data_IF_082274893319
#
_entry.id   IF_082274893319
#
_cell.length_a   1.000
_cell.length_b   1.000
_cell.length_c   1.000
_cell.angle_alpha   90.00
_cell.angle_beta   90.00
_cell.angle_gamma   90.00
#
_symmetry.space_group_name_H-M   'P 1'
#
loop_
_entity.id
_entity.type
_entity.pdbx_description
1 polymer ?
#
# COMPACT_ATOMS: atom_id res chain seq x y z
N UNK A 1 17.73 25.07 5.15
CA UNK A 1 17.29 24.28 3.90
C UNK A 1 16.94 22.60 4.48
N UNK A 2 15.73 22.76 4.49
CA UNK A 2 15.27 21.20 5.00
C UNK A 2 16.00 19.85 3.88
N UNK A 3 15.76 18.60 4.39
CA UNK A 3 16.33 17.97 3.77
C UNK A 3 15.46 17.53 2.94
N UNK A 4 15.71 17.04 1.87
CA UNK A 4 14.53 16.14 0.70
C UNK A 4 14.49 14.45 0.83
N UNK A 5 14.32 13.72 1.28
CA UNK A 5 14.47 12.44 1.53
C UNK A 5 14.14 11.88 0.15
N UNK A 6 14.71 11.01 -0.93
CA UNK A 6 14.00 10.36 -1.70
C UNK A 6 12.54 9.30 -1.00
N UNK A 7 13.12 8.82 -0.05
CA UNK A 7 11.87 7.87 0.11
C UNK A 7 11.70 8.17 1.37
N UNK A 8 10.86 8.00 2.53
CA UNK A 8 11.23 7.64 4.28
C UNK A 8 11.73 6.54 3.73
N UNK A 9 12.84 6.62 4.71
CA UNK A 9 12.99 5.25 5.58
C UNK A 9 12.20 4.24 6.43
N UNK A 10 12.19 2.95 5.79
CA UNK A 10 11.13 2.09 6.10
C UNK A 10 12.13 0.84 7.08
N UNK A 11 11.86 0.19 7.86
CA UNK A 11 11.99 -0.74 8.53
C UNK A 11 12.38 -2.53 7.79
N UNK A 12 11.69 -2.25 6.49
CA UNK A 12 11.26 -3.56 5.52
C UNK A 12 12.99 -3.41 4.79
N UNK A 13 13.28 -4.90 5.23
CA UNK A 13 14.78 -5.51 4.68
C UNK A 13 14.65 -6.38 3.40
N UNK A 14 14.99 -5.73 2.54
CA UNK A 14 14.88 -6.25 0.96
C UNK A 14 15.21 -7.17 0.68
N UNK A 15 15.74 -7.89 1.65
CA UNK A 15 16.78 -9.06 1.37
C UNK A 15 15.33 -10.55 2.00
N UNK A 16 14.24 -10.59 2.46
CA UNK A 16 13.75 -11.01 3.60
C UNK A 16 12.48 -11.25 2.92
N UNK A 17 12.33 -9.85 1.96
CA UNK A 17 10.73 -9.58 1.03
C UNK A 17 10.40 -11.16 0.56
N UNK A 18 11.66 -11.52 -0.48
CA UNK A 18 11.54 -12.69 -1.24
C UNK A 18 11.41 -14.48 -1.01
N UNK A 19 12.16 -14.45 0.24
CA UNK A 19 11.89 -15.67 1.14
C UNK A 19 10.51 -15.50 2.06
N UNK A 20 10.13 -14.35 2.70
CA UNK A 20 9.05 -14.52 3.14
C UNK A 20 7.57 -14.11 2.69
N UNK A 21 7.98 -14.06 1.12
CA UNK A 21 6.83 -13.62 0.41
C UNK A 21 6.51 -15.18 -0.06
N UNK A 22 7.54 -15.73 -0.49
CA UNK A 22 7.36 -17.25 -1.45
C UNK A 22 6.60 -18.33 0.03
N UNK A 23 7.62 -18.76 1.24
CA UNK A 23 6.90 -19.01 2.64
C UNK A 23 5.54 -18.72 2.33
N UNK A 24 4.98 -17.60 2.56
CA UNK A 24 3.10 -17.07 2.84
C UNK A 24 3.05 -17.66 1.65
N UNK A 25 3.20 -17.83 0.58
CA UNK A 25 2.57 -18.07 -0.78
C UNK A 25 2.07 -19.89 -0.86
N UNK A 26 3.02 -20.42 -0.39
CA UNK A 26 3.49 -21.83 0.35
C UNK A 26 2.20 -22.24 1.61
N UNK A 27 2.30 -21.29 2.54
CA UNK A 27 1.24 -21.27 3.15
C UNK A 27 -0.50 -21.26 2.67
N UNK A 28 -0.72 -20.53 1.72
CA UNK A 28 -1.77 -19.96 1.50
C UNK A 28 -2.40 -21.06 0.86
N UNK A 29 -1.10 -22.21 -0.09
CA UNK A 29 -2.04 -23.87 -0.62
C UNK A 29 -1.56 -23.53 -1.94
N UNK A 30 -1.45 -22.59 -2.88
CA UNK A 30 -1.37 -22.21 -4.57
C UNK A 30 -0.37 -21.13 -4.95
N UNK A 31 0.80 -21.66 -5.42
CA UNK A 31 1.72 -20.71 -6.05
C UNK A 31 1.30 -20.31 -7.08
N UNK A 32 0.52 -21.13 -7.74
CA UNK A 32 0.09 -19.83 -9.45
C UNK A 32 -0.67 -19.18 -8.92
N UNK A 33 -1.75 -18.66 -7.76
CA UNK A 33 -2.77 -18.18 -7.56
C UNK A 33 -2.05 -16.49 -7.30
N UNK A 34 -2.38 -15.71 -8.42
CA UNK A 34 -2.20 -14.18 -8.02
C UNK A 34 -2.25 -13.78 -6.84
N UNK A 35 -1.66 -12.69 -6.01
CA UNK A 35 -2.09 -12.29 -4.61
C UNK A 35 -1.89 -10.83 -4.96
N UNK A 36 -3.07 -9.72 -4.83
CA UNK A 36 -2.76 -8.62 -4.46
C UNK A 36 -3.07 -8.16 -2.86
N UNK A 37 -2.09 -7.37 -2.62
CA UNK A 37 -1.98 -6.47 -1.19
C UNK A 37 -2.69 -5.49 -1.19
N UNK A 38 -4.14 -5.25 0.00
CA UNK A 38 -4.71 -3.82 0.76
C UNK A 38 -4.16 -3.32 1.92
N UNK A 39 -3.63 -2.25 1.76
CA UNK A 39 -3.18 -1.85 3.29
C UNK A 39 -4.27 -0.78 3.53
N UNK A 40 -4.63 -0.87 4.28
CA UNK A 40 -5.87 0.39 5.03
C UNK A 40 -5.16 0.69 6.25
N UNK A 41 -5.12 2.23 6.12
CA UNK A 41 -5.31 3.04 6.92
C UNK A 41 -6.16 3.49 7.09
N UNK A 42 -6.59 4.65 7.37
CA UNK A 42 -8.00 5.50 8.01
C UNK A 42 -8.10 7.08 8.18
N UNK A 43 -8.25 7.17 8.92
CA UNK A 43 -8.20 8.86 9.24
C UNK A 43 -6.56 9.31 9.60
N UNK A 44 -6.19 10.63 8.93
CA UNK A 44 -4.91 10.64 9.14
C UNK A 44 -4.05 11.70 7.74
N UNK A 45 -3.66 12.51 8.15
CA UNK A 45 -2.91 13.35 6.92
C UNK A 45 -3.68 14.16 6.49
N UNK A 46 -5.00 14.59 7.23
CA UNK A 46 -5.65 15.17 6.21
C UNK A 46 -6.74 14.51 5.02
N UNK A 47 -6.65 13.27 5.34
CA UNK A 47 -7.49 12.33 4.85
C UNK A 47 -8.43 11.56 5.54
N UNK A 48 -9.87 11.77 5.41
CA UNK A 48 -11.03 10.80 5.64
C UNK A 48 -11.65 9.82 5.22
N UNK A 49 -11.87 8.45 5.39
CA UNK A 49 -12.77 7.78 4.76
C UNK A 49 -14.16 7.19 5.34
N UNK A 50 -15.22 7.95 4.52
CA UNK A 50 -16.46 7.50 5.14
C UNK A 50 -17.30 6.12 4.68
N UNK A 51 -18.11 5.95 4.79
CA UNK A 51 -18.90 4.48 4.58
C UNK A 51 -18.73 4.14 3.27
N UNK A 52 -18.92 5.46 2.83
CA UNK A 52 -19.19 5.53 1.24
C UNK A 52 -17.95 4.59 0.46
N UNK A 53 -16.79 5.67 0.56
CA UNK A 53 -15.44 5.00 0.61
C UNK A 53 -15.27 3.61 1.28
N UNK A 54 -15.51 3.19 2.23
CA UNK A 54 -14.95 1.69 2.74
C UNK A 54 -15.96 0.82 2.07
N UNK A 55 -17.08 0.99 1.23
CA UNK A 55 -18.19 0.14 0.46
C UNK A 55 -17.74 0.07 -0.93
N UNK A 56 -17.10 1.59 -1.30
CA UNK A 56 -16.90 1.82 -2.93
C UNK A 56 -15.35 0.73 -2.70
N UNK A 57 -14.17 1.02 -1.89
CA UNK A 57 -13.13 -0.26 -1.70
C UNK A 57 -13.46 -1.47 -1.31
N UNK A 58 -14.65 -2.18 -0.99
CA UNK A 58 -14.61 -3.25 -0.69
C UNK A 58 -15.47 -4.20 -1.97
N UNK A 59 -16.40 -3.20 -2.88
CA UNK A 59 -16.96 -3.87 -3.82
C UNK A 59 -16.06 -3.69 -4.51
N UNK A 60 -15.17 -3.09 -4.94
CA UNK A 60 -13.68 -2.83 -6.10
C UNK A 60 -12.52 -4.16 -6.00
N UNK A 61 -12.75 -4.30 -4.55
CA UNK A 61 -12.23 -5.74 -4.59
C UNK A 61 -12.90 -6.90 -4.88
N UNK A 62 -13.65 -7.17 -4.53
CA UNK A 62 -14.34 -7.94 -4.97
C UNK A 62 -14.52 -8.21 -6.81
N UNK A 63 -14.87 -6.97 -7.65
CA UNK A 63 -14.70 -6.86 -8.88
C UNK A 63 -13.61 -7.10 -9.41
N UNK A 64 -12.20 -6.84 -9.16
CA UNK A 64 -10.93 -7.04 -9.17
C UNK A 64 -10.73 -8.61 -9.21
N UNK A 65 -10.84 -8.57 -7.60
CA UNK A 65 -10.44 -10.33 -7.73
C UNK A 65 -11.45 -11.13 -8.74
N UNK A 66 -12.35 -11.14 -9.07
CA UNK A 66 -12.96 -11.99 -9.98
C UNK A 66 -12.43 -11.40 -11.40
N UNK A 67 -12.27 -10.44 -11.83
CA UNK A 67 -11.93 -9.98 -13.26
C UNK A 67 -9.95 -10.32 -13.32
N UNK A 68 -9.44 -10.26 -12.47
CA UNK A 68 -7.81 -10.80 -12.19
C UNK A 68 -7.60 -12.38 -12.15
N UNK A 69 -8.91 -12.69 -11.70
CA UNK A 69 -8.16 -14.05 -10.94
C UNK A 69 -7.12 -14.62 -9.62
N UNK A 70 -7.34 -12.77 -9.01
CA UNK A 70 -6.49 -12.75 -7.49
C UNK A 70 -7.23 -13.07 -6.43
N UNK A 71 -6.58 -13.26 -5.64
CA UNK A 71 -6.55 -13.16 -4.08
C UNK A 71 -6.49 -12.00 -3.56
N UNK A 72 -7.11 -11.15 -2.36
CA UNK A 72 -6.66 -10.23 -1.71
C UNK A 72 -5.87 -10.87 -0.34
N UNK A 73 -4.65 -10.59 -0.15
CA UNK A 73 -4.07 -10.08 1.24
C UNK A 73 -4.58 -8.80 1.79
N UNK A 74 -5.19 -8.83 2.77
CA UNK A 74 -5.76 -7.40 3.31
C UNK A 74 -5.32 -6.92 4.80
N UNK A 75 -5.02 -5.90 4.78
CA UNK A 75 -4.32 -5.12 6.33
C UNK A 75 -4.96 -3.88 6.54
N UNK A 76 -5.50 -4.44 7.97
CA UNK A 76 -6.38 -2.94 8.41
C UNK A 76 -5.54 -2.47 9.70
N UNK A 77 -5.66 -1.23 9.73
CA UNK A 77 -5.25 -0.62 11.04
C UNK A 77 -6.15 0.05 11.87
N UNK A 78 -5.66 0.30 13.33
CA UNK A 78 -6.56 1.48 14.39
C UNK A 78 -6.96 2.41 13.69
N UNK A 79 -6.62 3.06 12.36
CA UNK A 79 -7.46 4.26 11.70
C UNK A 79 -8.39 4.14 10.87
N UNK A 80 -8.86 2.93 10.48
CA UNK A 80 -9.80 1.92 9.72
C UNK A 80 -11.01 1.90 10.75
N UNK A 81 -10.89 2.06 12.28
CA UNK A 81 -11.63 1.87 13.00
C UNK A 81 -12.95 0.62 12.65
N UNK A 82 -13.17 0.58 13.54
CA UNK A 82 -14.43 -0.48 13.95
C UNK A 82 -15.74 -0.83 12.89
N UNK A 83 -16.02 0.64 12.52
CA UNK A 83 -17.21 0.62 11.76
C UNK A 83 -16.56 0.60 9.91
N UNK A 84 -15.66 0.68 9.66
CA UNK A 84 -14.80 0.62 8.63
C UNK A 84 -14.48 -0.61 8.43
N UNK A 85 -13.91 -1.76 9.82
CA UNK A 85 -13.37 -3.09 9.10
C UNK A 85 -14.97 -4.05 9.25
N UNK A 86 -15.94 -3.51 10.24
CA UNK A 86 -17.52 -4.46 10.13
C UNK A 86 -17.85 -4.26 9.07
N UNK A 87 -17.66 -3.30 8.05
CA UNK A 87 -18.63 -3.18 6.66
C UNK A 87 -17.21 -3.57 5.68
N UNK A 88 -16.08 -3.75 5.56
CA UNK A 88 -14.74 -4.86 4.67
C UNK A 88 -15.47 -5.86 4.94
N UNK A 89 -15.44 -6.34 6.48
CA UNK A 89 -15.72 -7.93 6.47
C UNK A 89 -17.25 -8.26 6.34
N UNK A 90 -18.13 -7.62 6.11
CA UNK A 90 -19.55 -7.81 5.41
C UNK A 90 -19.73 -7.87 4.09
N UNK A 91 -18.35 -7.27 3.63
CA UNK A 91 -19.02 -6.51 1.65
C UNK A 91 -17.95 -7.65 0.80
N UNK A 92 -16.89 -7.68 1.29
CA UNK A 92 -15.78 -8.62 0.70
C UNK A 92 -16.40 -10.18 0.69
N UNK A 93 -15.90 -10.80 -0.46
CA UNK A 93 -16.72 -12.11 -0.55
C UNK A 93 -15.33 -12.77 -0.01
N UNK A 94 -15.59 -14.02 0.87
CA UNK A 94 -14.69 -14.61 1.68
C UNK A 94 -13.98 -15.21 0.73
N UNK A 95 -14.45 -15.84 0.00
CA UNK A 95 -13.64 -16.54 -1.50
C UNK A 95 -12.47 -15.71 -2.08
N UNK A 96 -12.65 -14.19 -2.20
CA UNK A 96 -11.53 -13.33 -2.86
C UNK A 96 -10.49 -12.72 -1.58
N UNK A 97 -10.85 -13.34 0.06
CA UNK A 97 -9.59 -13.37 0.59
C UNK A 97 -9.02 -14.60 1.05
N UNK A 98 -7.47 -14.36 0.64
CA UNK A 98 -6.53 -15.19 0.86
C UNK A 98 -6.21 -15.14 2.33
N UNK A 99 -5.87 -14.53 3.18
CA UNK A 99 -5.83 -13.68 4.38
C UNK A 99 -5.88 -12.33 4.85
N UNK A 100 -6.36 -11.91 6.33
CA UNK A 100 -6.67 -10.89 6.14
C UNK A 100 -6.53 -10.82 7.68
N UNK A 101 -5.61 -9.10 8.09
CA UNK A 101 -4.79 -9.29 9.03
C UNK A 101 -5.85 -7.72 9.62
N UNK A 102 -7.15 -8.13 10.81
CA UNK A 102 -7.84 -7.18 10.83
C UNK A 102 -7.28 -6.21 12.25
N UNK A 103 -6.86 -5.24 12.16
CA UNK A 103 -6.37 -4.35 13.65
C UNK A 103 -7.34 -4.72 15.16
N UNK A 104 -8.56 -5.23 14.69
CA UNK A 104 -9.53 -5.35 15.82
C UNK A 104 -9.18 -7.07 16.57
N UNK A 105 -8.65 -8.02 15.52
CA UNK A 105 -8.64 -9.21 15.82
C UNK A 105 -7.11 -9.66 16.55
N UNK A 106 -6.03 -8.32 16.36
CA UNK A 106 -4.93 -8.98 16.99
C UNK A 106 -4.36 -9.78 16.54
N UNK A 107 -4.50 -9.79 14.64
CA UNK A 107 -3.37 -10.60 14.07
C UNK A 107 -2.66 -9.56 13.48
N UNK A 108 -1.41 -10.56 13.89
CA UNK A 108 0.53 -10.12 13.09
C UNK A 108 0.21 -9.47 11.75
N UNK A 109 0.28 -8.69 11.73
CA UNK A 109 0.89 -8.13 10.19
C UNK A 109 2.30 -8.31 9.96
N UNK A 110 2.56 -9.07 9.49
CA UNK A 110 4.60 -9.70 8.96
C UNK A 110 4.61 -8.78 7.61
N UNK A 111 4.96 -7.48 7.38
CA UNK A 111 5.11 -6.65 6.12
C UNK A 111 6.14 -7.38 5.38
N UNK A 112 6.78 -7.88 5.42
CA UNK A 112 7.96 -8.90 4.35
C UNK A 112 7.00 -10.00 3.76
N UNK A 113 6.59 -10.78 4.73
CA UNK A 113 5.88 -11.53 4.37
C UNK A 113 4.55 -11.24 3.23
N UNK A 114 4.15 -9.93 3.50
CA UNK A 114 2.61 -9.75 2.90
C UNK A 114 2.91 -9.01 1.46
N UNK A 115 4.24 -8.23 1.46
CA UNK A 115 4.33 -7.57 0.15
C UNK A 115 5.56 -8.12 -0.27
N UNK A 116 6.14 -9.23 -0.10
CA UNK A 116 6.78 -9.91 -0.94
C UNK A 116 5.76 -11.49 -1.49
N UNK A 117 4.48 -11.97 -0.63
CA UNK A 117 3.79 -12.29 -1.52
C UNK A 117 3.09 -11.70 -2.65
N UNK A 118 2.90 -10.19 -2.81
CA UNK A 118 1.89 -9.21 -3.28
C UNK A 118 2.21 -9.21 -4.66
N UNK A 119 1.83 -9.62 -5.92
CA UNK A 119 2.12 -8.97 -7.39
C UNK A 119 1.69 -7.27 -7.13
N UNK A 120 0.87 -7.13 -6.68
CA UNK A 120 0.52 -5.35 -6.59
C UNK A 120 0.14 -5.08 -5.31
N UNK A 121 0.46 -3.84 -4.79
CA UNK A 121 0.17 -3.19 -3.53
C UNK A 121 -1.09 -1.93 -3.75
N UNK A 122 -1.97 -1.58 -2.98
CA UNK A 122 -3.01 -0.74 -2.75
C UNK A 122 -3.03 -0.17 -1.43
N UNK A 123 -2.81 1.06 -1.12
CA UNK A 123 -2.34 1.81 -0.11
C UNK A 123 -2.96 2.78 0.02
N UNK A 124 -3.88 2.97 1.10
CA UNK A 124 -4.23 4.33 1.56
C UNK A 124 -3.67 5.63 1.72
N UNK A 125 -4.12 6.75 0.86
CA UNK A 125 -3.02 7.87 0.78
C UNK A 125 -2.81 8.87 2.31
N UNK A 126 -3.72 7.78 3.40
CA UNK A 126 -3.71 8.60 4.96
C UNK A 126 -1.72 7.95 5.31
N UNK A 127 -1.25 6.99 4.78
CA UNK A 127 0.10 6.61 5.10
C UNK A 127 1.28 6.54 4.55
N UNK A 128 1.79 7.33 4.80
CA UNK A 128 3.14 7.67 4.46
C UNK A 128 4.01 6.28 4.44
N UNK A 129 3.76 5.83 5.81
CA UNK A 129 4.99 4.68 6.71
C UNK A 129 4.64 3.78 5.48
N UNK A 130 3.18 2.84 5.22
CA UNK A 130 2.72 2.04 4.46
C UNK A 130 3.32 2.08 3.42
N UNK A 131 2.86 3.42 2.34
CA UNK A 131 3.68 3.78 1.11
C UNK A 131 4.77 3.52 0.94
N UNK A 132 5.51 4.43 2.07
CA UNK A 132 7.07 3.72 2.33
C UNK A 132 7.47 2.14 1.93
N UNK A 133 7.03 1.45 2.94
CA UNK A 133 7.10 0.12 2.86
C UNK A 133 6.72 -0.28 1.63
N UNK A 134 5.78 -0.54 1.05
CA UNK A 134 5.10 -0.41 -0.32
C UNK A 134 6.44 -0.71 -1.58
N UNK A 135 7.04 0.80 -1.50
CA UNK A 135 7.46 1.80 -2.58
C UNK A 135 8.89 0.18 -2.27
N UNK A 136 9.40 0.46 -0.78
CA UNK A 136 10.59 -0.09 -0.29
C UNK A 136 10.65 -2.12 -1.06
N UNK A 137 9.60 -2.60 -1.20
CA UNK A 137 9.10 -3.64 -1.65
C UNK A 137 9.70 -4.20 -2.59
N UNK A 138 9.74 -2.92 -3.85
CA UNK A 138 9.49 -2.99 -5.28
C UNK A 138 8.77 -4.05 -5.89
N UNK A 139 7.35 -3.58 -5.34
CA UNK A 139 6.14 -4.27 -5.63
C UNK A 139 4.93 -2.84 -6.76
N UNK A 140 4.43 -2.55 -7.75
CA UNK A 140 3.81 -2.19 -8.23
C UNK A 140 2.78 -1.17 -6.72
N UNK A 141 2.87 -0.15 -6.97
CA UNK A 141 2.39 0.75 -5.41
C UNK A 141 1.02 1.57 -6.09
N UNK A 142 -0.26 1.43 -5.89
CA UNK A 142 -1.58 2.30 -6.24
C UNK A 142 -1.90 2.83 -4.51
N UNK A 143 -1.44 4.03 -4.49
CA UNK A 143 -2.53 5.08 -3.62
C UNK A 143 -3.79 5.44 -4.03
N UNK A 144 -4.86 5.10 -3.02
CA UNK A 144 -6.02 5.64 -2.77
C UNK A 144 -6.71 6.46 -2.41
N UNK A 145 -7.30 7.51 -2.53
CA UNK A 145 -7.36 8.94 -2.56
C UNK A 145 -9.27 9.00 -2.23
N UNK A 146 -9.79 9.09 -0.72
CA UNK A 146 -11.35 9.08 -0.54
C UNK A 146 -11.53 10.58 -1.12
N UNK A 147 -12.51 10.37 -1.46
CA UNK A 147 -13.52 11.73 -1.75
C UNK A 147 -13.00 12.69 -1.14
N UNK A 148 -13.11 12.59 0.39
CA UNK A 148 -12.56 13.97 1.29
C UNK A 148 -10.91 13.29 1.52
N UNK A 149 -10.37 14.63 1.01
CA UNK A 149 -8.98 14.37 1.42
C UNK A 149 -8.43 15.85 0.87
N UNK A 150 -8.08 16.78 2.75
CA UNK A 150 -7.70 18.13 2.42
C UNK A 150 -5.71 17.77 3.00
N UNK A 151 -4.70 16.84 2.30
CA UNK A 151 -3.65 16.98 2.96
C UNK A 151 -3.02 18.37 3.38
N UNK A 152 -1.90 18.64 3.81
CA UNK A 152 -1.00 19.95 3.58
C UNK A 152 -0.64 19.58 2.96
N UNK A 153 0.26 20.88 2.48
CA UNK A 153 1.16 20.77 1.37
C UNK A 153 2.24 20.28 1.02
N UNK A 154 2.68 20.05 2.27
CA UNK A 154 4.16 18.97 2.36
C UNK A 154 4.06 17.53 1.70
N UNK A 155 2.73 17.12 3.03
CA UNK A 155 2.30 15.75 2.23
C UNK A 155 1.81 15.71 0.85
N UNK A 156 0.73 15.96 0.67
CA UNK A 156 0.82 16.52 -0.94
C UNK A 156 2.13 16.28 -1.84
N UNK A 157 2.89 17.41 -1.47
CA UNK A 157 4.41 17.56 -2.28
C UNK A 157 4.97 16.06 -2.39
N UNK A 158 5.15 15.88 -1.49
CA UNK A 158 5.71 14.41 -1.30
C UNK A 158 5.10 13.11 -2.13
N UNK A 159 4.00 12.83 -2.19
CA UNK A 159 2.99 11.86 -3.15
C UNK A 159 3.13 12.02 -4.65
N UNK A 160 3.40 13.55 -4.93
CA UNK A 160 3.58 14.08 -6.31
C UNK A 160 5.05 14.01 -6.64
N UNK A 161 5.87 13.66 -5.48
CA UNK A 161 7.82 13.33 -5.86
C UNK A 161 7.56 11.82 -6.09
N UNK A 162 6.83 11.11 -5.48
CA UNK A 162 6.99 9.59 -5.76
C UNK A 162 6.37 9.23 -7.20
N UNK A 163 5.45 9.80 -7.35
CA UNK A 163 4.44 10.22 -8.96
C UNK A 163 5.42 10.10 -9.71
N UNK A 164 6.22 11.39 -9.77
CA UNK A 164 7.27 11.85 -10.75
C UNK A 164 8.59 10.97 -10.73
N UNK A 165 8.62 10.24 -9.55
CA UNK A 165 9.57 9.16 -9.84
C UNK A 165 9.40 7.81 -10.56
N UNK A 166 7.89 7.57 -10.65
CA UNK A 166 7.52 6.45 -11.18
C UNK A 166 7.56 5.30 -10.28
N UNK A 167 7.31 5.61 -9.13
CA UNK A 167 7.13 4.80 -7.56
C UNK A 167 5.73 5.38 -7.45
N UNK A 168 4.71 5.33 -7.20
CA UNK A 168 3.51 5.52 -6.86
C UNK A 168 2.59 5.69 -7.78
N UNK A 169 1.47 4.95 -8.04
CA UNK A 169 0.43 5.46 -9.21
C UNK A 169 -0.43 5.93 -8.34
N UNK A 170 -1.40 6.96 -8.44
CA UNK A 170 -2.47 7.75 -7.17
C UNK A 170 -3.52 7.72 -8.04
N UNK A 171 -4.84 6.87 -7.38
CA UNK A 171 -5.94 6.68 -7.87
C UNK A 171 -6.88 7.04 -7.19
N UNK A 172 -7.90 7.72 -7.53
CA UNK A 172 -9.32 8.14 -7.18
C UNK A 172 -9.81 6.90 -6.68
N UNK A 173 -10.75 6.81 -5.75
CA UNK A 173 -11.55 5.18 -5.36
C UNK A 173 -12.58 5.44 -6.71
N UNK A 174 -13.12 6.51 -7.33
CA UNK A 174 -13.87 6.36 -8.52
C UNK A 174 -12.91 5.62 -9.89
N UNK A 175 -11.52 5.66 -9.64
CA UNK A 175 -10.73 4.90 -10.74
C UNK A 175 -10.57 3.54 -10.35
N UNK A 176 -10.34 3.24 -9.44
CA UNK A 176 -10.75 2.03 -8.84
C UNK A 176 -11.52 1.00 -9.54
N UNK A 177 -12.65 1.76 -9.49
CA UNK A 177 -13.67 0.69 -10.42
C UNK A 177 -13.77 1.24 -12.25
N UNK A 178 -13.56 2.36 -12.42
CA UNK A 178 -14.10 2.57 -13.72
C UNK A 178 -12.49 2.47 -14.84
N UNK A 179 -11.44 2.10 -14.23
CA UNK A 179 -10.38 1.81 -14.64
C UNK A 179 -9.46 0.62 -14.71
N UNK A 180 -9.92 -0.48 -14.98
CA UNK A 180 -9.63 -1.69 -14.37
C UNK A 180 -8.52 -2.54 -15.22
N UNK A 181 -8.46 -1.54 -16.63
CA UNK A 181 -7.10 -1.22 -16.95
C UNK A 181 -5.78 -1.40 -16.76
N UNK A 182 -6.15 -0.26 -15.74
CA UNK A 182 -4.81 0.09 -15.08
C UNK A 182 -3.90 -0.95 -14.79
N UNK A 183 -5.13 -1.82 -13.97
CA UNK A 183 -4.26 -2.89 -13.23
C UNK A 183 -3.40 -4.04 -14.08
N UNK A 184 -3.15 -4.01 -15.33
CA UNK A 184 -2.56 -4.60 -16.68
C UNK A 184 -1.98 -3.78 -16.90
N UNK A 185 -1.43 -2.87 -16.47
CA UNK A 185 -0.09 -1.79 -16.70
C UNK A 185 0.60 -2.09 -15.31
N UNK A 186 2.06 -2.49 -15.71
CA UNK A 186 2.91 -1.82 -14.55
C UNK A 186 3.19 -0.69 -14.51
N UNK A 187 2.86 0.27 -13.63
CA UNK A 187 2.13 1.58 -13.71
C UNK A 187 3.90 1.90 -13.00
N UNK A 188 4.60 0.71 -12.44
CA UNK A 188 6.22 0.84 -12.10
C UNK A 188 6.86 -0.25 -11.99
N UNK A 189 8.13 -0.10 -13.05
CA UNK A 189 9.15 -0.98 -13.02
C UNK A 189 10.27 -0.16 -12.12
N UNK A 190 10.92 -1.54 -11.40
CA UNK A 190 11.93 -0.33 -10.26
C UNK A 190 12.83 -0.60 -11.17
N UNK A 191 13.19 1.14 -11.07
CA UNK A 191 14.70 1.60 -10.79
C UNK A 191 14.72 1.17 -9.92
N UNK A 192 16.98 0.73 -9.67
CA UNK A 192 17.10 0.29 -7.98
C UNK A 192 16.57 2.10 -7.34
N UNK A 193 16.21 1.46 -6.10
CA UNK A 193 16.73 3.01 -5.44
C UNK A 193 17.78 3.32 -5.70
N UNK A 194 17.29 4.74 -5.52
CA UNK A 194 19.01 5.61 -5.39
C UNK A 194 19.60 5.28 -4.70
N UNK A 195 20.85 5.12 -4.16
CA UNK A 195 21.77 4.83 -2.92
C UNK A 195 21.71 6.60 -2.51
N UNK A 196 21.08 6.11 -1.20
CA UNK A 196 20.99 7.00 -0.66
C UNK A 196 22.32 8.04 0.04
N UNK A 197 23.14 8.94 -0.57
CA UNK A 197 23.80 9.44 0.13
C UNK A 197 23.59 10.77 1.51
N UNK A 198 22.30 10.39 2.00
CA UNK A 198 22.04 10.77 3.09
C UNK A 198 22.47 10.57 4.32
N UNK A 199 23.29 9.70 4.48
CA UNK A 199 24.34 9.47 5.21
C UNK A 199 25.24 10.19 5.52
N UNK A 200 26.01 10.84 4.34
CA UNK A 200 27.49 11.56 3.66
C UNK A 200 26.91 13.04 3.83
N UNK A 201 25.42 13.25 3.73
CA UNK A 201 24.90 14.88 3.84
C UNK A 201 24.47 15.02 4.89
N UNK A 202 24.09 14.43 5.54
CA UNK A 202 24.40 14.02 7.47
C UNK A 202 25.14 14.80 7.92
N UNK A 203 26.38 13.93 7.37
CA UNK A 203 28.08 14.08 8.08
C UNK A 203 28.15 15.80 7.50
N UNK A 204 28.03 15.72 6.51
CA UNK A 204 28.55 17.09 5.86
C UNK A 204 27.83 18.21 6.51
N UNK A 205 26.41 18.00 6.97
CA UNK A 205 25.75 19.23 7.38
C UNK A 205 26.11 19.25 8.72
N UNK A 206 26.45 17.58 9.87
CA UNK A 206 26.93 18.38 10.96
C UNK A 206 28.71 18.80 11.22
N UNK A 207 29.42 18.60 10.01
CA UNK A 207 30.71 18.87 10.10
C UNK A 207 30.49 20.67 9.52
N UNK A 208 29.71 21.38 9.23
CA UNK A 208 29.22 22.53 8.49
C UNK A 208 28.41 23.41 9.49
N UNK A 209 27.95 23.02 10.59
CA UNK A 209 27.26 23.61 11.87
C UNK A 209 27.95 23.80 13.11
#
# INVERSE_FOLDING_TARGET
NNLVVPLLPTTIDPQRIAEQGERLRQQLGDSTQGYWLMLLGGKGAGYGYRQRDWMRMARSMNTLARKHGIRWLLVTSRRTGTSGERLLRRTIDAKYLAQACWSEGGDTYQAEAFLGAADQVFVSEDSMTMLSEAMSAHRPVYSLRPEHALPDSRYEQALLRYVDAGRLCRLSLADLVERPELFSERCYTPAALPESDLGQVLLDRLRDA
#
